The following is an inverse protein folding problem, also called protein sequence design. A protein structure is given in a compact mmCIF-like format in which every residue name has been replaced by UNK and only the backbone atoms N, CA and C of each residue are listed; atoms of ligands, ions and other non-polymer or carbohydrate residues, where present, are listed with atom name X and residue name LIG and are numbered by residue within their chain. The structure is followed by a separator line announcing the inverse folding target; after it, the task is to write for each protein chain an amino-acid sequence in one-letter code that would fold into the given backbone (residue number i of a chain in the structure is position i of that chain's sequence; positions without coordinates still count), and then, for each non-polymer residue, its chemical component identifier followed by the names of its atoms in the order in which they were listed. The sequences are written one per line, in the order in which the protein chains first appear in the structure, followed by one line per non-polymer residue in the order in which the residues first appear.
data_IF_525014078811
#
_entry.id   IF_525014078811
#
_cell.length_a   1.000
_cell.length_b   1.000
_cell.length_c   1.000
_cell.angle_alpha   90.00
_cell.angle_beta   90.00
_cell.angle_gamma   90.00
#
_symmetry.space_group_name_H-M   'P 1'
#
loop_
_entity.id
_entity.type
_entity.pdbx_description
1 polymer ?
#
# COMPACT_ATOMS: atom_id res chain seq x y z
N UNK A 1 -13.36 -10.91 -17.82
CA UNK A 1 -12.32 -10.06 -16.94
C UNK A 1 -11.63 -11.10 -16.16
N UNK A 2 -10.55 -11.61 -16.64
CA UNK A 2 -9.71 -12.86 -15.89
C UNK A 2 -9.76 -12.43 -14.32
N UNK A 3 -10.19 -13.11 -13.60
CA UNK A 3 -9.58 -13.28 -12.11
C UNK A 3 -8.23 -13.37 -11.62
N UNK A 4 -7.67 -12.29 -11.42
CA UNK A 4 -6.56 -12.39 -11.18
C UNK A 4 -6.09 -13.16 -9.73
N UNK A 5 -6.06 -14.79 -10.31
CA UNK A 5 -5.73 -15.20 -8.80
C UNK A 5 -4.46 -15.57 -8.48
N UNK A 6 -4.22 -14.22 -7.32
CA UNK A 6 -3.17 -13.92 -6.72
C UNK A 6 -2.88 -15.39 -5.65
N UNK A 7 -1.32 -15.78 -6.31
CA UNK A 7 -0.70 -16.78 -4.94
C UNK A 7 -0.61 -16.63 -3.74
N UNK A 8 -1.07 -17.35 -3.14
CA UNK A 8 -1.11 -17.15 -1.45
C UNK A 8 0.74 -16.26 -1.29
N UNK A 9 1.76 -16.79 -1.87
CA UNK A 9 2.80 -16.17 -1.52
C UNK A 9 3.04 -15.03 -2.06
N UNK A 10 2.71 -14.13 -2.55
CA UNK A 10 2.20 -13.15 -3.32
C UNK A 10 1.50 -12.03 -2.25
N UNK A 11 0.54 -12.67 -1.64
CA UNK A 11 -0.25 -12.45 -0.72
C UNK A 11 0.74 -11.84 0.74
N UNK A 12 1.67 -13.03 0.74
CA UNK A 12 2.80 -12.77 2.11
C UNK A 12 4.02 -11.31 1.74
N UNK A 13 4.31 -11.65 0.74
CA UNK A 13 4.86 -10.75 0.33
C UNK A 13 4.72 -8.90 0.58
N UNK A 14 3.18 -8.90 0.06
CA UNK A 14 2.00 -7.54 0.30
C UNK A 14 2.08 -7.29 2.37
N UNK A 15 2.06 -8.70 2.99
CA UNK A 15 1.91 -8.71 4.23
C UNK A 15 3.62 -8.02 5.08
N UNK A 16 4.32 -8.78 4.54
CA UNK A 16 5.77 -8.43 4.97
C UNK A 16 6.22 -6.74 4.36
N UNK A 17 5.77 -6.14 3.96
CA UNK A 17 5.89 -4.49 3.80
C UNK A 17 4.81 -3.67 4.22
N UNK A 18 3.55 -4.77 5.18
CA UNK A 18 3.10 -3.66 5.78
C UNK A 18 1.71 -3.63 5.73
N UNK A 19 1.50 -3.78 4.22
CA UNK A 19 0.09 -3.87 3.40
C UNK A 19 -1.32 -5.08 3.91
N UNK A 20 -2.06 -4.20 4.53
CA UNK A 20 -3.19 -5.01 4.71
C UNK A 20 -4.17 -5.73 3.76
N UNK A 21 -3.74 -6.76 3.44
CA UNK A 21 -4.51 -7.89 2.19
C UNK A 21 -5.82 -8.10 2.13
N UNK A 22 -6.12 -8.19 3.56
CA UNK A 22 -7.59 -8.46 3.90
C UNK A 22 -8.78 -7.19 3.86
N UNK A 23 -7.97 -5.88 3.39
CA UNK A 23 -9.53 -5.26 2.93
C UNK A 23 -9.70 -5.19 1.69
N UNK A 24 -10.79 -4.49 1.68
CA UNK A 24 -11.65 -4.70 0.32
C UNK A 24 -11.17 -3.45 -1.10
N UNK A 25 -10.37 -2.28 -0.08
CA UNK A 25 -9.47 -1.87 -1.01
C UNK A 25 -8.58 -2.27 -1.46
N UNK A 26 -7.67 -3.28 -0.70
CA UNK A 26 -6.13 -4.05 -1.47
C UNK A 26 -7.06 -4.77 -2.76
N UNK A 27 -8.18 -5.41 -2.26
CA UNK A 27 -8.54 -6.15 -3.70
C UNK A 27 -8.91 -5.34 -4.83
N UNK A 28 -9.49 -4.23 -4.81
CA UNK A 28 -9.94 -3.32 -5.90
C UNK A 28 -8.10 -2.78 -6.26
N UNK A 29 -7.77 -1.70 -5.57
CA UNK A 29 -6.65 -1.73 -6.02
C UNK A 29 -5.29 -2.80 -6.79
N UNK A 30 -5.28 -3.58 -6.02
CA UNK A 30 -4.86 -4.78 -6.94
C UNK A 30 -5.14 -5.18 -7.75
N UNK A 31 -6.63 -5.69 -8.29
CA UNK A 31 -7.45 -5.77 -9.68
C UNK A 31 -6.93 -4.58 -10.51
N UNK A 32 -6.79 -3.66 -10.17
CA UNK A 32 -6.75 -2.11 -10.94
C UNK A 32 -5.29 -1.88 -11.33
N UNK A 33 -4.46 -2.93 -10.29
CA UNK A 33 -3.37 -3.23 -10.94
C UNK A 33 -2.13 -2.02 -10.09
N UNK A 34 -3.12 -1.21 -9.30
CA UNK A 34 -1.99 -0.26 -8.72
C UNK A 34 -1.23 -0.32 -7.39
N UNK A 35 -0.99 -1.79 -7.01
CA UNK A 35 0.03 -2.43 -6.33
C UNK A 35 0.83 -2.96 -7.25
N UNK A 36 1.44 -3.16 -8.14
CA UNK A 36 1.85 -3.77 -9.24
C UNK A 36 3.43 -3.08 -8.94
N UNK A 37 3.49 -1.89 -8.86
CA UNK A 37 5.07 -1.29 -8.34
C UNK A 37 5.12 -0.99 -7.04
N UNK A 38 5.89 -1.45 -5.77
CA UNK A 38 6.15 -1.22 -4.69
C UNK A 38 7.57 -0.23 -4.71
N UNK A 39 7.89 0.38 -3.53
CA UNK A 39 8.59 0.84 -3.71
C UNK A 39 9.12 0.89 -2.03
N UNK A 40 9.75 -0.10 -1.76
CA UNK A 40 10.21 -0.09 -0.02
C UNK A 40 11.11 0.89 0.49
N UNK A 41 11.95 1.78 -0.14
CA UNK A 41 12.19 2.85 0.25
C UNK A 41 11.13 3.84 0.83
N UNK A 42 10.05 4.08 0.03
CA UNK A 42 9.14 4.78 0.34
C UNK A 42 8.32 4.47 1.20
N UNK A 43 7.76 3.22 1.35
CA UNK A 43 7.11 2.62 2.42
C UNK A 43 8.01 2.51 3.82
N UNK A 44 9.26 2.77 4.17
CA UNK A 44 9.81 2.86 5.24
C UNK A 44 9.66 4.38 5.16
N UNK A 45 9.47 5.61 4.42
CA UNK A 45 9.51 6.70 4.46
C UNK A 45 8.23 6.97 5.37
N UNK A 46 6.89 6.75 4.95
CA UNK A 46 5.45 6.78 5.07
C UNK A 46 6.18 5.70 6.78
N UNK A 47 5.89 5.09 6.88
CA UNK A 47 5.98 4.16 8.38
C UNK A 47 7.04 5.46 9.20
N UNK A 48 8.10 6.02 9.04
CA UNK A 48 9.02 6.54 9.85
C UNK A 48 8.38 7.93 10.06
N UNK A 49 7.79 8.57 8.94
CA UNK A 49 7.05 9.59 9.13
C UNK A 49 5.93 9.54 10.06
N UNK A 50 4.72 8.76 10.11
CA UNK A 50 3.81 8.26 10.58
C UNK A 50 4.48 8.42 12.35
N UNK A 51 5.57 7.12 12.56
CA UNK A 51 6.02 6.44 14.25
C UNK A 51 6.52 8.07 14.20
N UNK A 52 7.24 8.82 13.75
CA UNK A 52 8.27 10.09 14.48
C UNK A 52 6.95 11.00 14.62
N UNK A 53 6.24 11.47 14.03
CA UNK A 53 5.42 12.43 13.93
C UNK A 53 3.86 12.29 14.96
N UNK A 54 3.65 11.36 14.88
CA UNK A 54 2.41 10.77 15.82
C UNK A 54 2.25 9.39 16.76
N UNK A 55 3.44 9.04 16.37
CA UNK A 55 3.51 7.36 17.31
C UNK A 55 2.41 6.46 16.97
N UNK A 56 2.50 6.85 15.42
CA UNK A 56 1.03 5.53 14.64
C UNK A 56 2.30 4.57 13.84
N UNK A 57 1.69 3.56 14.01
CA UNK A 57 1.83 2.94 12.31
C UNK A 57 0.86 2.48 11.84
N UNK A 58 0.55 2.51 10.64
CA UNK A 58 -0.12 2.76 9.27
C UNK A 58 -0.09 1.87 8.57
N UNK A 59 -1.12 1.18 7.75
CA UNK A 59 -1.40 0.65 6.47
C UNK A 59 -0.71 1.64 5.30
N UNK A 60 0.21 1.31 4.39
CA UNK A 60 0.50 1.95 3.82
C UNK A 60 0.25 1.74 2.03
N UNK A 61 -0.78 0.99 2.09
CA UNK A 61 -1.74 0.44 0.85
C UNK A 61 -2.20 1.76 0.55
N UNK A 62 -3.19 2.49 1.04
CA UNK A 62 -2.96 3.97 0.33
C UNK A 62 -2.05 4.50 -0.52
N UNK A 63 -0.96 4.70 0.40
CA UNK A 63 0.52 5.64 0.02
C UNK A 63 0.69 4.93 -1.93
N UNK A 64 0.93 3.63 -1.67
CA UNK A 64 1.19 2.73 -2.60
C UNK A 64 0.38 2.91 -4.47
N UNK A 65 -0.81 2.95 -3.90
CA UNK A 65 -1.60 3.12 -4.72
C UNK A 65 -2.24 4.64 -5.11
N UNK A 66 -1.92 5.42 -4.25
CA UNK A 66 -1.55 6.86 -4.93
C UNK A 66 -0.44 7.10 -5.77
N UNK A 67 0.47 6.90 -4.96
CA UNK A 67 2.04 6.60 -5.94
C UNK A 67 2.20 6.17 -7.42
N UNK A 68 1.56 4.77 -7.61
CA UNK A 68 1.31 4.37 -8.72
C UNK A 68 0.35 5.04 -9.83
N UNK A 69 -0.93 5.32 -9.16
CA UNK A 69 -1.93 6.27 -10.16
C UNK A 69 -0.86 7.65 -10.73
N UNK A 70 -0.65 8.38 -9.48
CA UNK A 70 -0.15 9.66 -9.56
C UNK A 70 1.18 9.88 -9.68
N UNK A 71 2.43 8.79 -9.92
CA UNK A 71 3.63 9.19 -9.84
C UNK A 71 4.12 9.84 -8.76
N UNK A 72 3.54 10.47 -7.86
CA UNK A 72 4.21 10.80 -6.82
C UNK A 72 3.87 10.54 -5.29
N UNK A 73 4.91 10.76 -4.59
CA UNK A 73 5.27 10.13 -3.58
C UNK A 73 4.72 11.17 -2.25
N UNK A 74 3.44 10.89 -1.41
CA UNK A 74 2.98 11.64 -0.09
C UNK A 74 3.33 10.77 0.33
N UNK A 75 3.75 11.38 1.79
CA UNK A 75 4.01 10.34 3.03
C UNK A 75 2.91 10.78 3.94
N UNK A 76 2.05 12.08 3.69
CA UNK A 76 1.28 12.58 4.45
C UNK A 76 -0.03 12.37 4.04
N UNK A 77 -0.09 11.42 3.12
CA UNK A 77 -1.20 11.02 2.55
C UNK A 77 -2.51 10.98 3.43
N UNK A 78 -3.84 11.08 3.79
CA UNK A 78 -4.64 11.10 4.76
C UNK A 78 -5.73 10.81 3.62
N UNK A 79 -6.24 9.81 4.23
CA UNK A 79 -8.01 9.53 3.62
C UNK A 79 -8.79 10.19 4.62
N UNK A 80 -9.65 10.83 3.52
CA UNK A 80 -10.78 11.81 4.14
C UNK A 80 -11.96 10.85 4.39
N UNK A 81 -12.69 10.60 5.39
CA UNK A 81 -14.01 9.88 5.79
C UNK A 81 -14.74 9.92 5.07
#
# INVERSE_FOLDING_TARGET
MQSVEIEEKELQEYRKMGLRTSSSEFDKWLKGGLLNNIDENFLSQVNNYWIENYDRKIDPTLHVAFSNLTGRKDNRLIQEK
#
